data_IF_942996297288
#
_entry.id   IF_942996297288
#
_cell.length_a   1.000
_cell.length_b   1.000
_cell.length_c   1.000
_cell.angle_alpha   90.00
_cell.angle_beta   90.00
_cell.angle_gamma   90.00
#
_symmetry.space_group_name_H-M   'P 1'
#
loop_
_entity.id
_entity.type
_entity.pdbx_description
1 polymer ?
#
# COMPACT_ATOMS: atom_id res chain seq x y z
N UNK A 1 13.74 -1.06 -4.12
CA UNK A 1 13.65 0.06 -4.00
C UNK A 1 14.35 1.38 -4.43
N UNK A 2 15.13 1.98 -5.24
CA UNK A 2 16.18 2.66 -4.48
C UNK A 2 16.35 4.03 -3.42
N UNK A 3 17.41 3.96 -2.37
CA UNK A 3 16.81 5.12 -1.54
C UNK A 3 16.56 6.59 -2.14
N UNK A 4 17.33 6.91 -2.81
CA UNK A 4 16.71 8.07 -3.40
C UNK A 4 14.91 8.06 -3.82
N UNK A 5 14.76 6.79 -4.90
CA UNK A 5 13.21 6.51 -5.39
C UNK A 5 12.52 7.05 -4.20
N UNK A 6 13.08 6.27 -3.59
CA UNK A 6 11.73 6.02 -2.04
C UNK A 6 11.26 7.14 -1.23
N UNK A 7 12.39 8.20 -1.35
CA UNK A 7 12.15 9.56 -0.56
C UNK A 7 10.79 9.84 -1.55
N UNK A 8 11.18 10.20 -2.79
CA UNK A 8 9.98 10.94 -3.45
C UNK A 8 8.81 9.93 -3.73
N UNK A 9 8.85 8.80 -3.79
CA UNK A 9 7.39 7.60 -3.87
C UNK A 9 6.52 7.62 -2.66
N UNK A 10 7.37 8.14 -1.12
CA UNK A 10 6.91 8.27 -0.23
C UNK A 10 5.84 9.54 -0.16
N UNK A 11 6.45 10.80 -0.64
CA UNK A 11 5.63 11.70 -0.89
C UNK A 11 4.55 11.95 -1.87
N UNK A 12 5.23 11.39 -3.30
CA UNK A 12 3.48 11.15 -3.80
C UNK A 12 2.35 10.02 -3.30
N UNK A 13 3.06 9.29 -2.80
CA UNK A 13 1.81 8.18 -2.01
C UNK A 13 1.13 8.61 -1.05
N UNK A 14 1.51 9.55 -0.18
CA UNK A 14 1.23 10.46 0.92
C UNK A 14 0.13 11.75 0.17
N UNK A 15 0.98 12.53 -0.71
CA UNK A 15 0.17 13.52 -1.53
C UNK A 15 -0.93 13.08 -2.28
N UNK A 16 -0.76 12.26 -3.31
CA UNK A 16 -1.10 11.78 -4.07
C UNK A 16 -2.28 10.82 -3.97
N UNK A 17 -1.64 9.50 -4.07
CA UNK A 17 -2.18 8.66 -4.22
C UNK A 17 -3.01 7.52 -3.50
N UNK A 18 -2.76 8.18 -1.74
CA UNK A 18 -3.32 7.42 -0.98
C UNK A 18 -4.24 8.19 -0.57
N UNK A 19 -4.63 9.20 -0.90
CA UNK A 19 -5.89 10.05 -0.72
C UNK A 19 -6.73 9.93 -1.79
N UNK A 20 -6.21 9.52 -3.38
CA UNK A 20 -7.19 9.01 -3.79
C UNK A 20 -7.98 7.21 -3.72
N UNK A 21 -7.14 6.66 -3.52
CA UNK A 21 -7.64 5.08 -2.80
C UNK A 21 -8.75 5.55 -1.90
N UNK A 22 -8.14 6.26 -0.63
CA UNK A 22 -8.68 6.62 0.26
C UNK A 22 -10.23 7.39 -0.20
N UNK A 23 -10.32 8.22 -1.12
CA UNK A 23 -11.86 8.90 -1.63
C UNK A 23 -12.40 7.88 -2.51
N UNK A 24 -12.28 6.72 -2.58
CA UNK A 24 -12.82 5.66 -3.00
C UNK A 24 -13.63 5.20 -1.86
N UNK A 25 -13.26 5.31 -0.68
CA UNK A 25 -14.80 4.97 0.25
C UNK A 25 -14.48 3.01 0.86
N UNK A 26 -14.04 2.46 0.09
CA UNK A 26 -13.62 1.35 0.24
C UNK A 26 -12.43 0.69 1.55
N UNK A 27 -11.64 1.62 2.09
CA UNK A 27 -11.04 1.57 3.18
C UNK A 27 -11.17 2.28 3.87
N UNK A 28 -10.91 2.19 5.67
CA UNK A 28 -11.34 2.66 6.62
C UNK A 28 -10.27 3.32 7.20
N UNK A 29 -9.05 2.86 6.61
CA UNK A 29 -7.39 3.00 7.74
C UNK A 29 -6.13 2.78 6.13
N UNK A 30 -5.23 3.04 6.23
CA UNK A 30 -4.20 3.23 5.57
C UNK A 30 -2.68 3.81 6.21
N UNK A 31 -2.00 2.18 6.46
CA UNK A 31 -0.82 2.67 6.93
C UNK A 31 0.60 2.34 6.15
N UNK A 32 1.69 2.87 6.02
CA UNK A 32 2.91 2.65 5.52
C UNK A 32 3.76 2.28 6.57
N UNK A 33 4.44 1.05 6.65
CA UNK A 33 5.39 0.26 6.68
C UNK A 33 7.10 -0.07 6.10
N UNK A 34 7.86 0.71 7.17
CA UNK A 34 9.22 0.31 5.92
C UNK A 34 9.73 -1.07 6.81
N UNK A 35 9.63 -2.15 6.20
CA UNK A 35 10.52 -3.55 5.85
C UNK A 35 11.78 -3.21 6.48
N UNK A 36 11.96 -3.93 8.05
CA UNK A 36 13.38 -3.76 8.22
C UNK A 36 14.35 -5.25 8.63
N UNK A 37 14.10 -6.28 7.96
CA UNK A 37 14.44 -6.97 7.69
C UNK A 37 14.68 -7.62 6.28
N UNK A 38 15.82 -7.11 6.27
CA UNK A 38 15.86 -7.73 4.22
C UNK A 38 16.97 -8.87 4.12
N UNK A 39 16.59 -9.21 3.22
CA UNK A 39 17.52 -10.63 2.40
C UNK A 39 19.43 -9.94 2.70
N UNK A 40 20.32 -10.67 2.63
CA UNK A 40 21.50 -10.23 2.97
C UNK A 40 22.03 -8.68 1.67
N UNK A 41 21.62 -9.59 0.85
CA UNK A 41 22.37 -9.22 -0.52
C UNK A 41 21.46 -7.74 -0.83
N UNK A 42 20.19 -7.46 -0.22
CA UNK A 42 18.94 -6.64 -0.73
C UNK A 42 19.44 -5.33 -0.06
N UNK A 43 19.86 -4.47 -1.65
CA UNK A 43 20.27 -3.24 -0.54
C UNK A 43 19.06 -1.81 -0.83
N UNK A 44 17.95 -2.21 -1.56
CA UNK A 44 16.46 -1.56 -1.92
C UNK A 44 15.63 -1.31 -0.55
N UNK A 45 15.08 -0.13 -0.57
CA UNK A 45 14.38 0.09 0.26
C UNK A 45 12.97 -0.40 0.24
N UNK A 46 12.51 -1.33 0.71
CA UNK A 46 11.01 -2.01 0.30
C UNK A 46 9.79 -1.28 1.87
N UNK A 47 8.79 -0.96 1.56
CA UNK A 47 7.67 -0.51 2.05
C UNK A 47 6.65 -1.56 2.22
N UNK A 48 5.72 -2.09 3.25
CA UNK A 48 4.04 -2.74 3.10
C UNK A 48 3.14 -1.36 3.14
N UNK A 49 2.60 -1.37 2.58
CA UNK A 49 1.67 -0.02 2.86
C UNK A 49 -0.10 -1.55 2.87
N UNK A 50 -0.68 -0.94 3.97
CA UNK A 50 -1.63 -2.01 4.59
C UNK A 50 -2.93 -1.16 4.55
N UNK A 51 -3.67 -1.50 3.59
CA UNK A 51 -5.04 -0.92 3.66
C UNK A 51 -6.06 -1.90 4.45
N UNK A 52 -6.95 -1.50 4.96
CA UNK A 52 -7.99 -2.00 5.92
C UNK A 52 -9.61 -1.85 4.97
N UNK A 53 -9.93 -2.39 4.48
CA UNK A 53 -11.39 -2.34 4.27
C UNK A 53 -12.03 -2.79 5.57
N UNK A 54 -13.71 -2.53 5.52
CA UNK A 54 -14.70 -3.42 6.91
C UNK A 54 -15.11 -4.85 6.26
N UNK A 55 -15.01 -4.46 4.77
CA UNK A 55 -15.53 -6.24 4.49
C UNK A 55 -15.00 -6.47 3.22
N UNK A 56 -15.01 -8.05 2.97
CA UNK A 56 -14.61 -8.24 1.23
C UNK A 56 -15.77 -7.96 0.47
N UNK A 57 -16.39 -7.02 0.54
CA UNK A 57 -17.52 -6.43 -0.24
C UNK A 57 -16.83 -5.38 -0.81
N UNK A 58 -16.38 -4.25 -0.10
CA UNK A 58 -15.54 -3.50 -0.20
C UNK A 58 -14.42 -3.47 -1.32
N UNK A 59 -13.67 -4.45 -0.30
CA UNK A 59 -12.25 -4.75 -1.56
C UNK A 59 -12.53 -5.17 -2.64
N UNK A 60 -13.81 -5.58 -2.70
CA UNK A 60 -14.23 -6.37 -4.31
C UNK A 60 -14.66 -4.88 -5.17
N UNK A 61 -15.52 -4.76 -4.68
CA UNK A 61 -15.54 -3.18 -5.48
C UNK A 61 -14.48 -2.41 -5.42
N UNK A 62 -13.41 -1.92 -4.93
CA UNK A 62 -12.20 -1.10 -5.22
C UNK A 62 -11.43 -2.14 -6.17
N UNK A 63 -10.95 -3.26 -6.04
CA UNK A 63 -10.80 -3.90 -7.32
C UNK A 63 -11.10 -4.51 -8.45
N UNK A 64 -12.30 -4.57 -8.53
CA UNK A 64 -13.05 -3.92 -9.88
C UNK A 64 -13.43 -2.72 -10.28
N UNK A 65 -13.67 -1.75 -9.76
CA UNK A 65 -13.98 -0.43 -9.89
C UNK A 65 -12.91 0.59 -9.80
N UNK A 66 -12.00 0.19 -9.10
CA UNK A 66 -11.20 1.59 -8.77
C UNK A 66 -9.50 0.86 -9.02
N UNK A 67 -9.37 -0.04 -8.61
CA UNK A 67 -7.95 -0.25 -9.04
C UNK A 67 -7.23 -0.55 -10.22
N UNK A 68 -7.90 -0.57 -11.11
CA UNK A 68 -6.84 -0.74 -12.44
C UNK A 68 -6.44 0.34 -12.80
N UNK A 69 -7.53 1.46 -12.43
CA UNK A 69 -7.21 3.05 -12.96
C UNK A 69 -5.99 3.42 -11.80
N UNK A 70 -6.20 3.20 -11.31
CA UNK A 70 -4.93 3.51 -9.79
C UNK A 70 -3.55 2.86 -9.80
N UNK A 71 -3.73 1.33 -10.10
CA UNK A 71 -2.27 0.74 -11.13
C UNK A 71 -1.87 1.47 -11.85
N UNK A 72 -2.49 2.07 -13.12
CA UNK A 72 -1.89 2.44 -14.14
C UNK A 72 -1.50 3.75 -14.07
N UNK A 73 -2.02 4.62 -13.24
CA UNK A 73 -1.20 5.76 -12.86
C UNK A 73 -0.02 5.65 -12.15
N UNK A 74 0.15 4.92 -10.89
CA UNK A 74 1.40 4.03 -10.83
C UNK A 74 2.36 3.72 -11.96
N UNK A 75 2.07 2.85 -12.33
CA UNK A 75 2.93 2.19 -13.47
C UNK A 75 3.16 2.83 -14.43
N UNK A 76 2.26 4.31 -14.73
CA UNK A 76 2.99 5.50 -15.88
C UNK A 76 3.83 6.16 -15.26
N UNK A 77 3.95 6.58 -14.17
CA UNK A 77 4.76 7.15 -13.44
C UNK A 77 6.30 6.60 -12.91
N UNK A 78 6.07 5.37 -12.66
CA UNK A 78 7.07 4.59 -11.95
C UNK A 78 7.86 3.53 -13.03
N UNK A 79 7.03 2.59 -13.66
CA UNK A 79 7.11 1.51 -14.62
C UNK A 79 8.08 0.64 -13.59
N UNK A 80 8.64 -0.05 -14.41
CA UNK A 80 9.50 -1.21 -13.80
C UNK A 80 10.86 -0.68 -12.58
N UNK A 81 11.05 0.95 -12.48
CA UNK A 81 11.10 0.86 -10.96
C UNK A 81 10.75 0.57 -9.82
N UNK A 82 9.81 0.19 -10.06
CA UNK A 82 8.53 -0.43 -8.45
C UNK A 82 8.59 -2.00 -8.74
N UNK A 83 8.39 -2.21 -7.91
CA UNK A 83 7.94 -3.72 -8.18
C UNK A 83 7.02 -3.55 -6.84
N UNK A 84 5.36 -4.18 -7.23
CA UNK A 84 4.52 -4.44 -6.34
C UNK A 84 4.44 -5.87 -6.45
N UNK A 85 4.01 -6.35 -4.89
CA UNK A 85 3.31 -7.39 -4.84
C UNK A 85 1.98 -7.11 -3.94
N UNK A 86 0.82 -7.52 -4.31
CA UNK A 86 -0.49 -7.86 -3.61
C UNK A 86 -0.57 -8.79 -2.96
N UNK A 87 -1.34 -8.78 -1.84
CA UNK A 87 -1.47 -9.75 -0.92
C UNK A 87 -3.12 -9.60 -0.03
N UNK A 88 -3.99 -10.71 0.22
CA UNK A 88 -5.34 -10.00 0.52
C UNK A 88 -4.87 -11.35 1.69
N UNK A 89 -5.32 -10.09 3.00
CA UNK A 89 -5.23 -10.56 4.33
C UNK A 89 -6.69 -10.42 4.97
N UNK A 90 -7.10 -11.87 5.73
CA UNK A 90 -7.77 -11.64 6.74
C UNK A 90 -7.40 -10.96 7.90
N UNK A 91 -8.00 -10.15 8.84
CA UNK A 91 -8.20 -9.95 10.22
C UNK A 91 -8.15 -11.45 11.03
N UNK A 92 -8.09 -11.80 11.76
CA UNK A 92 -8.16 -13.22 12.92
C UNK A 92 -8.72 -12.42 13.92
N UNK A 93 -7.43 -11.49 14.61
CA UNK A 93 -7.48 -10.83 15.73
C UNK A 93 -6.88 -9.69 15.50
N UNK A 94 -7.32 -8.38 15.42
CA UNK A 94 -7.11 -6.90 15.29
C UNK A 94 -5.93 -6.71 16.36
N UNK A 95 -4.75 -6.06 15.72
CA UNK A 95 -4.08 -5.47 16.79
C UNK A 95 -4.95 -4.30 17.42
N UNK A 96 -4.71 -4.88 19.22
CA UNK A 96 -5.42 -4.11 20.27
C UNK A 96 -3.96 -3.35 21.45
N UNK A 97 -4.41 -2.58 21.69
CA UNK A 97 -3.33 -2.32 23.31
C UNK A 97 -2.96 -4.08 24.53
N UNK A 98 -2.18 -3.79 25.03
CA UNK A 98 -2.58 -4.80 25.89
C UNK A 98 -3.00 -3.76 27.01
N UNK A 99 -4.09 -4.52 28.13
CA UNK A 99 -4.47 -3.86 28.98
C UNK A 99 -3.65 -4.70 30.17
N UNK A 100 -3.68 -4.05 31.19
CA UNK A 100 -3.36 -5.04 32.38
C UNK A 100 -4.00 -4.45 33.48
#
# INVERSE_FOLDING_TARGET
MEPALAEEWLEWMNEVHIPQVMATGCFREVGILKVLTNAADDEGVNYSIQYRAQSLADYERYRDQFAPALQQETKARYGEQILAFRTLLEEIRPLSPLVH
#
